data_IF_549236720798
#
_entry.id   IF_549236720798
#
_cell.length_a   1.000
_cell.length_b   1.000
_cell.length_c   1.000
_cell.angle_alpha   90.00
_cell.angle_beta   90.00
_cell.angle_gamma   90.00
#
_symmetry.space_group_name_H-M   'P 1'
#
loop_
_entity.id
_entity.type
_entity.pdbx_description
1 polymer ?
#
# COMPACT_ATOMS: atom_id res chain seq x y z
N UNK A 1 2.42 -50.61 -17.26
CA UNK A 1 4.16 -50.27 -17.03
C UNK A 1 4.50 -48.69 -17.81
N UNK A 2 4.07 -48.26 -18.89
CA UNK A 2 4.15 -47.13 -19.53
C UNK A 2 3.53 -45.78 -18.56
N UNK A 3 2.18 -45.98 -18.31
CA UNK A 3 1.79 -44.72 -17.57
C UNK A 3 2.41 -44.72 -16.17
N UNK A 4 3.20 -45.45 -15.22
CA UNK A 4 3.80 -44.86 -13.82
C UNK A 4 4.65 -43.98 -14.22
N UNK A 5 6.00 -44.02 -15.05
CA UNK A 5 6.75 -42.95 -15.59
C UNK A 5 6.08 -41.92 -15.30
N UNK A 6 5.35 -41.39 -16.30
CA UNK A 6 4.66 -39.58 -16.45
C UNK A 6 3.91 -39.18 -15.10
N UNK A 7 3.41 -40.35 -14.42
CA UNK A 7 2.34 -39.79 -13.19
C UNK A 7 3.60 -39.61 -12.43
N UNK A 8 4.41 -40.58 -12.14
CA UNK A 8 5.61 -40.20 -10.57
C UNK A 8 6.33 -38.77 -10.90
N UNK A 9 6.65 -38.21 -12.59
CA UNK A 9 6.81 -36.98 -12.66
C UNK A 9 6.20 -36.14 -12.30
N UNK A 10 5.04 -36.48 -12.79
CA UNK A 10 3.79 -35.25 -12.19
C UNK A 10 3.52 -34.83 -10.76
N UNK A 11 3.85 -36.15 -10.01
CA UNK A 11 3.78 -36.22 -8.66
C UNK A 11 5.03 -34.87 -7.81
N UNK A 12 5.99 -34.85 -8.40
CA UNK A 12 7.36 -34.61 -8.18
C UNK A 12 7.36 -32.53 -8.48
N UNK A 13 7.15 -32.88 -10.17
CA UNK A 13 7.24 -31.49 -10.70
C UNK A 13 6.00 -30.80 -10.24
N UNK A 14 4.88 -31.17 -10.39
CA UNK A 14 4.32 -30.20 -9.72
C UNK A 14 3.72 -29.29 -8.37
N UNK A 15 4.14 -30.46 -7.52
CA UNK A 15 4.34 -29.90 -6.26
C UNK A 15 5.67 -28.75 -6.12
N UNK A 16 6.78 -29.24 -6.83
CA UNK A 16 7.79 -28.03 -6.89
C UNK A 16 7.41 -27.44 -7.86
N UNK A 17 6.71 -26.76 -8.63
CA UNK A 17 6.06 -25.50 -9.47
C UNK A 17 5.25 -25.03 -8.63
N UNK A 18 4.30 -25.81 -7.82
CA UNK A 18 3.62 -24.62 -6.76
C UNK A 18 3.84 -24.41 -5.63
N UNK A 19 5.17 -24.47 -4.90
CA UNK A 19 6.10 -24.07 -4.38
C UNK A 19 6.62 -23.02 -4.97
N UNK A 20 7.37 -23.25 -5.97
CA UNK A 20 8.26 -22.00 -6.63
C UNK A 20 6.78 -20.70 -7.11
N UNK A 21 5.95 -21.04 -7.48
CA UNK A 21 4.81 -19.88 -7.77
C UNK A 21 4.22 -19.38 -6.38
N UNK A 22 3.83 -20.25 -5.37
CA UNK A 22 3.43 -19.61 -4.17
C UNK A 22 4.60 -18.73 -3.77
N UNK A 23 5.94 -18.83 -3.56
CA UNK A 23 7.04 -18.41 -3.28
C UNK A 23 7.64 -17.53 -3.78
N UNK A 24 7.15 -17.37 -5.47
CA UNK A 24 7.31 -16.05 -6.34
C UNK A 24 6.18 -14.95 -5.64
N UNK A 25 5.15 -15.72 -5.91
CA UNK A 25 3.48 -14.54 -5.23
C UNK A 25 3.82 -13.50 -4.05
N UNK A 26 4.41 -14.28 -3.19
CA UNK A 26 4.83 -13.98 -1.79
C UNK A 26 6.16 -13.24 -1.88
N UNK A 27 6.64 -13.13 -2.31
CA UNK A 27 7.66 -12.06 -2.90
C UNK A 27 7.82 -11.18 -3.18
N UNK A 28 6.54 -11.11 -4.61
CA UNK A 28 5.85 -9.92 -5.03
C UNK A 28 4.65 -9.07 -3.69
N UNK A 29 4.18 -9.98 -3.40
CA UNK A 29 3.56 -9.44 -2.07
C UNK A 29 3.88 -8.95 -0.85
N UNK A 30 5.41 -9.06 -0.80
CA UNK A 30 6.27 -8.34 0.42
C UNK A 30 6.99 -7.44 -0.08
N UNK A 31 7.12 -7.16 -1.92
CA UNK A 31 7.48 -6.53 -1.98
C UNK A 31 6.32 -4.80 -2.29
N UNK A 32 5.36 -5.51 -2.91
CA UNK A 32 3.97 -4.21 -2.17
C UNK A 32 3.89 -3.97 -1.06
N UNK A 33 3.96 -5.06 -0.15
CA UNK A 33 3.82 -4.56 1.41
C UNK A 33 4.71 -3.35 2.04
N UNK A 34 5.99 -2.70 1.23
CA UNK A 34 7.02 -1.96 1.71
C UNK A 34 6.94 -0.73 0.99
N UNK A 35 6.00 -0.80 -0.41
CA UNK A 35 5.69 0.34 -1.19
C UNK A 35 4.38 1.22 -0.64
N UNK A 36 3.21 0.17 0.04
CA UNK A 36 2.66 0.86 1.14
C UNK A 36 2.88 1.19 2.05
N UNK A 37 3.60 0.80 2.67
CA UNK A 37 4.03 1.47 3.91
C UNK A 37 4.73 3.09 3.55
N UNK A 38 5.77 2.97 2.68
CA UNK A 38 6.03 4.43 2.06
C UNK A 38 4.97 5.43 1.52
N UNK A 39 3.83 4.85 1.18
CA UNK A 39 2.69 5.69 0.58
C UNK A 39 2.09 6.08 1.68
N UNK A 40 1.77 5.02 2.86
CA UNK A 40 1.18 5.63 4.11
C UNK A 40 1.78 6.75 4.67
N UNK A 41 3.25 6.52 4.91
CA UNK A 41 3.92 7.71 5.36
C UNK A 41 3.83 9.02 4.62
N UNK A 42 3.66 8.58 3.59
CA UNK A 42 3.50 10.09 2.56
C UNK A 42 2.24 10.89 2.91
N UNK A 43 1.80 9.85 2.98
CA UNK A 43 -0.17 10.69 2.69
C UNK A 43 -0.06 11.07 4.39
N UNK A 44 0.72 10.75 5.33
CA UNK A 44 0.87 11.09 6.88
C UNK A 44 1.24 12.67 6.44
N UNK A 45 2.20 12.67 5.73
CA UNK A 45 3.29 13.87 5.83
C UNK A 45 2.48 15.07 5.35
N UNK A 46 2.19 14.68 4.21
CA UNK A 46 0.93 15.24 3.87
C UNK A 46 -0.08 16.01 4.30
N UNK A 47 -0.44 15.43 5.13
CA UNK A 47 -1.39 15.66 5.93
C UNK A 47 -1.11 17.09 6.89
N UNK A 48 0.01 16.31 7.46
CA UNK A 48 0.76 17.43 8.28
C UNK A 48 1.11 19.00 7.59
N UNK A 49 1.15 18.69 6.78
CA UNK A 49 1.64 19.91 5.62
C UNK A 49 0.16 20.52 5.53
N UNK A 50 -0.89 19.74 5.05
CA UNK A 50 -2.18 20.44 5.24
C UNK A 50 -2.77 21.24 5.93
N UNK A 51 -3.05 20.28 7.73
CA UNK A 51 -2.23 20.78 8.94
C UNK A 51 -2.22 22.66 8.87
N UNK A 52 -0.90 22.74 9.20
CA UNK A 52 -0.27 23.90 8.91
C UNK A 52 -0.65 25.09 8.20
N UNK A 53 -0.92 24.35 7.24
CA UNK A 53 -1.82 25.12 5.79
C UNK A 53 -2.89 25.66 6.28
N UNK A 54 -3.92 25.19 6.90
CA UNK A 54 -5.31 25.65 7.21
C UNK A 54 -4.65 26.17 8.41
N UNK A 55 -3.92 25.97 9.16
CA UNK A 55 -3.87 27.08 10.49
C UNK A 55 -3.41 28.61 9.95
N UNK A 56 -2.48 28.62 9.04
CA UNK A 56 -2.10 29.43 8.17
C UNK A 56 -3.02 30.73 7.74
N UNK A 57 -4.17 29.44 6.92
CA UNK A 57 -5.12 30.35 5.93
C UNK A 57 -6.44 30.53 7.68
N UNK A 58 -6.32 30.09 8.05
CA UNK A 58 -7.11 30.91 9.34
C UNK A 58 -6.57 31.86 10.42
N UNK A 59 -5.30 31.73 10.13
CA UNK A 59 -4.72 32.96 10.38
C UNK A 59 -4.82 34.07 9.80
N UNK A 60 -5.09 33.91 8.42
CA UNK A 60 -5.01 34.94 7.46
C UNK A 60 -6.44 35.58 7.22
N UNK A 61 -7.24 34.41 7.55
CA UNK A 61 -9.00 34.51 7.63
C UNK A 61 -9.58 35.38 8.63
N UNK A 62 -9.22 35.11 9.37
CA UNK A 62 -9.36 36.01 11.11
C UNK A 62 -8.68 37.62 11.26
N UNK A 63 -7.78 37.85 10.37
CA UNK A 63 -7.45 39.13 9.59
C UNK A 63 -8.21 40.02 8.84
N UNK A 64 -8.56 39.10 7.85
CA UNK A 64 -9.20 40.12 6.79
C UNK A 64 -10.51 39.75 7.25
N UNK A 65 -11.19 39.05 7.90
CA UNK A 65 -12.63 38.89 8.05
C UNK A 65 -13.00 38.63 9.07
N UNK A 66 -12.96 39.15 10.40
CA UNK A 66 -13.43 39.38 11.26
C UNK A 66 -14.75 38.84 11.54
N UNK A 67 -15.37 37.70 11.72
CA UNK A 67 -16.32 36.89 12.13
C UNK A 67 -17.16 36.37 10.95
N UNK A 68 -15.99 35.95 10.38
CA UNK A 68 -16.59 34.77 9.31
C UNK A 68 -16.73 32.83 9.99
N UNK A 69 -16.72 32.70 10.85
CA UNK A 69 -17.01 31.51 12.13
C UNK A 69 -18.44 31.63 12.23
N UNK A 70 -18.98 33.06 12.56
CA UNK A 70 -20.54 33.77 12.78
C UNK A 70 -21.40 33.14 11.57
N UNK A 71 -20.89 32.57 10.88
CA UNK A 71 -22.10 32.57 9.04
C UNK A 71 -22.04 31.18 9.01
N UNK A 72 -21.78 30.20 9.95
CA UNK A 72 -21.60 28.78 9.86
C UNK A 72 -23.29 28.50 10.57
#
# INVERSE_FOLDING_TARGET
>A
MLLALPIIFMVVVVPLWLVLHYLAKARTAKNLSKADEETLADLWALSEKLERRIESLETILDREACGWRDRQ
#
